data_IF_670308237301
#
_entry.id   IF_670308237301
#
_cell.length_a   1.000
_cell.length_b   1.000
_cell.length_c   1.000
_cell.angle_alpha   90.00
_cell.angle_beta   90.00
_cell.angle_gamma   90.00
#
_symmetry.space_group_name_H-M   'P 1'
#
loop_
_entity.id
_entity.type
_entity.pdbx_description
1 polymer ?
#
# COMPACT_ATOMS: atom_id res chain seq x y z
N UNK A 1 44.73 -52.26 32.44
CA UNK A 1 44.20 -53.54 33.22
C UNK A 1 42.23 -53.52 33.02
N UNK A 2 42.34 -54.43 31.64
CA UNK A 2 41.48 -56.17 31.87
C UNK A 2 40.68 -55.66 32.69
N UNK A 3 39.56 -56.41 32.49
CA UNK A 3 38.71 -57.61 31.20
C UNK A 3 37.59 -57.16 31.39
N UNK A 4 37.06 -57.51 30.06
CA UNK A 4 36.52 -59.57 29.42
C UNK A 4 35.67 -59.50 30.66
N UNK A 5 34.48 -59.92 30.14
CA UNK A 5 34.05 -61.47 29.75
C UNK A 5 32.75 -61.52 29.23
N UNK A 6 32.65 -62.64 28.27
CA UNK A 6 31.88 -63.07 27.17
C UNK A 6 30.99 -63.60 27.35
N UNK A 7 30.01 -64.32 25.89
CA UNK A 7 28.96 -65.48 26.08
C UNK A 7 28.42 -65.84 27.00
N UNK A 8 27.04 -66.31 26.30
CA UNK A 8 26.69 -67.31 25.48
C UNK A 8 25.14 -67.04 25.24
N UNK A 9 24.87 -67.84 23.82
CA UNK A 9 24.11 -68.98 23.38
C UNK A 9 22.89 -69.50 23.79
N UNK A 10 22.30 -69.63 23.30
CA UNK A 10 21.08 -71.00 22.65
C UNK A 10 19.77 -70.77 22.95
N UNK A 11 19.10 -71.36 21.59
CA UNK A 11 18.43 -72.30 20.71
C UNK A 11 16.99 -71.88 20.25
N UNK A 12 17.15 -72.11 18.81
CA UNK A 12 16.06 -72.38 18.21
C UNK A 12 15.16 -73.41 18.86
N UNK A 13 14.08 -74.23 18.35
CA UNK A 13 12.98 -73.67 17.12
C UNK A 13 11.51 -73.73 17.85
N UNK A 14 10.51 -73.10 16.87
CA UNK A 14 9.27 -73.99 16.55
C UNK A 14 8.98 -73.19 15.07
N UNK A 15 8.72 -74.12 13.74
CA UNK A 15 8.01 -73.69 12.91
C UNK A 15 6.66 -73.86 13.11
N UNK A 16 5.69 -72.57 13.19
CA UNK A 16 4.36 -72.94 12.99
C UNK A 16 3.75 -71.53 11.42
N UNK A 17 3.33 -72.89 10.53
CA UNK A 17 3.06 -72.53 9.36
C UNK A 17 1.55 -71.81 9.53
N UNK A 18 0.89 -70.57 9.66
CA UNK A 18 -0.50 -70.52 9.59
C UNK A 18 -0.41 -69.74 7.92
N UNK A 19 -1.42 -70.22 7.56
CA UNK A 19 -1.97 -69.45 5.80
C UNK A 19 -3.05 -68.60 6.33
N UNK A 20 -2.36 -67.74 5.95
CA UNK A 20 -2.74 -66.01 6.27
C UNK A 20 -3.94 -65.74 4.45
N UNK A 21 -5.11 -66.14 4.74
CA UNK A 21 -5.95 -65.16 3.32
C UNK A 21 -5.44 -64.26 3.17
N UNK A 22 -5.11 -63.66 1.50
CA UNK A 22 -4.41 -62.14 1.27
C UNK A 22 -5.68 -61.94 1.21
N UNK A 23 -6.82 -60.80 2.19
CA UNK A 23 -7.75 -60.09 1.72
C UNK A 23 -7.18 -59.11 0.77
N UNK A 24 -7.49 -58.80 -0.44
CA UNK A 24 -6.71 -57.88 -1.10
C UNK A 24 -8.58 -56.73 -1.09
N UNK A 25 -7.98 -55.37 -0.05
CA UNK A 25 -8.32 -54.58 -0.16
C UNK A 25 -8.12 -53.46 -0.84
N UNK A 26 -9.02 -53.16 -2.05
CA UNK A 26 -9.25 -52.34 -3.08
C UNK A 26 -9.02 -51.05 -2.16
N UNK A 27 -7.85 -50.31 -2.29
CA UNK A 27 -8.11 -49.05 -2.20
C UNK A 27 -9.21 -48.36 -3.18
N UNK A 28 -9.61 -47.25 -2.16
CA UNK A 28 -10.96 -46.28 -3.07
C UNK A 28 -10.30 -45.30 -3.39
N UNK A 29 -10.17 -45.05 -4.49
CA UNK A 29 -9.71 -43.66 -5.00
C UNK A 29 -9.24 -42.75 -3.79
N UNK A 30 -8.45 -42.35 -3.39
CA UNK A 30 -8.60 -41.04 -2.65
C UNK A 30 -8.82 -40.24 -3.43
N UNK A 31 -10.10 -39.09 -3.70
CA UNK A 31 -10.41 -38.14 -3.93
C UNK A 31 -9.43 -36.88 -3.38
N UNK A 32 -8.51 -36.55 -4.07
CA UNK A 32 -7.32 -35.27 -3.28
C UNK A 32 -8.19 -34.60 -3.38
N UNK A 33 -8.77 -33.89 -2.25
CA UNK A 33 -9.72 -32.84 -1.79
C UNK A 33 -8.92 -31.55 -2.66
N UNK A 34 -9.58 -31.18 -3.32
CA UNK A 34 -9.02 -29.74 -3.98
C UNK A 34 -9.04 -28.73 -3.35
N UNK A 35 -7.95 -28.74 -3.13
CA UNK A 35 -7.51 -27.17 -2.14
C UNK A 35 -8.37 -25.88 -2.19
N UNK A 36 -9.09 -24.91 -1.42
CA UNK A 36 -9.53 -24.00 -1.67
C UNK A 36 -8.96 -23.50 -3.47
N UNK A 37 -10.00 -23.37 -4.01
CA UNK A 37 -10.31 -22.56 -5.12
C UNK A 37 -9.34 -21.72 -4.94
N UNK A 38 -7.70 -21.05 -5.66
CA UNK A 38 -7.38 -20.05 -5.35
C UNK A 38 -8.12 -18.58 -6.46
N UNK A 39 -8.65 -17.93 -5.55
CA UNK A 39 -9.54 -16.87 -6.42
C UNK A 39 -8.37 -16.30 -7.18
N UNK A 40 -9.25 -16.32 -8.76
CA UNK A 40 -8.23 -15.55 -10.20
C UNK A 40 -8.48 -14.16 -9.58
N UNK A 41 -6.99 -13.66 -9.84
CA UNK A 41 -6.73 -12.31 -10.09
C UNK A 41 -7.55 -11.67 -11.17
N UNK A 42 -8.40 -10.42 -10.95
CA UNK A 42 -9.47 -9.81 -11.59
C UNK A 42 -9.69 -8.33 -11.45
N UNK A 43 -8.25 -7.37 -11.15
CA UNK A 43 -8.42 -6.11 -11.03
C UNK A 43 -7.96 -5.95 -12.56
N UNK A 44 -7.91 -4.32 -12.51
CA UNK A 44 -7.15 -3.46 -13.65
C UNK A 44 -6.19 -2.83 -13.01
N UNK A 45 -5.09 -2.73 -13.84
CA UNK A 45 -3.69 -2.10 -13.72
C UNK A 45 -3.43 -0.95 -14.39
N UNK A 46 -3.43 -0.31 -14.03
CA UNK A 46 -3.29 1.23 -14.78
C UNK A 46 -2.12 1.79 -14.73
N UNK A 47 -1.54 2.04 -15.46
CA UNK A 47 0.50 1.88 -15.63
C UNK A 47 0.24 3.75 -16.16
N UNK A 48 1.03 5.01 -15.95
CA UNK A 48 1.62 5.81 -16.43
C UNK A 48 2.76 5.82 -16.68
N UNK A 49 2.88 5.97 -18.16
CA UNK A 49 4.42 5.80 -18.92
C UNK A 49 4.92 7.15 -19.44
N UNK A 50 6.42 7.11 -19.70
CA UNK A 50 6.77 8.51 -20.17
C UNK A 50 6.93 8.80 -21.74
N UNK A 51 5.66 7.98 -22.15
CA UNK A 51 5.18 8.04 -23.53
C UNK A 51 4.17 9.47 -23.32
N UNK A 52 3.35 9.83 -22.40
CA UNK A 52 2.27 10.54 -21.83
C UNK A 52 1.10 9.93 -22.26
N UNK A 53 0.94 8.25 -21.21
CA UNK A 53 -0.19 7.64 -22.01
C UNK A 53 -0.42 6.99 -20.22
N UNK A 54 -1.64 6.66 -20.41
CA UNK A 54 -2.04 5.68 -18.84
C UNK A 54 -2.42 4.25 -20.24
N UNK A 55 -1.47 3.23 -19.57
CA UNK A 55 -1.55 2.26 -20.53
C UNK A 55 -2.57 1.42 -19.24
N UNK A 56 -3.49 0.65 -19.60
CA UNK A 56 -4.31 -0.19 -18.76
C UNK A 56 -4.58 -1.81 -19.02
N UNK A 57 -4.21 -2.16 -17.88
CA UNK A 57 -4.17 -3.99 -18.48
C UNK A 57 -5.49 -4.83 -17.51
N UNK A 58 -5.25 -5.83 -18.13
CA UNK A 58 -6.67 -6.39 -17.45
C UNK A 58 -5.56 -7.50 -16.36
N UNK A 59 -6.20 -7.87 -15.59
CA UNK A 59 -5.11 -7.86 -14.31
C UNK A 59 -4.88 -9.89 -14.27
N UNK A 60 -6.21 -10.60 -14.77
CA UNK A 60 -6.06 -11.48 -14.83
C UNK A 60 -5.39 -12.31 -16.15
N UNK A 61 -5.66 -11.70 -17.48
CA UNK A 61 -4.81 -11.81 -18.49
C UNK A 61 -3.78 -11.07 -18.75
N UNK A 62 -3.60 -10.44 -18.09
CA UNK A 62 -1.98 -9.46 -18.20
C UNK A 62 -1.85 -8.50 -19.82
N UNK A 63 -3.23 -8.56 -20.47
CA UNK A 63 -3.11 -7.93 -21.54
C UNK A 63 -3.74 -6.54 -21.86
N UNK A 64 -3.11 -6.23 -22.64
CA UNK A 64 -3.61 -4.15 -22.65
C UNK A 64 -5.15 -4.19 -22.87
N UNK A 65 -5.79 -3.53 -22.37
CA UNK A 65 -7.07 -3.34 -22.77
C UNK A 65 -7.24 -1.82 -23.98
N UNK A 66 -5.77 -1.01 -23.50
CA UNK A 66 -5.93 0.51 -24.07
C UNK A 66 -5.28 1.30 -23.20
N UNK A 67 -5.46 2.28 -23.63
CA UNK A 67 -4.46 3.57 -23.36
C UNK A 67 -5.08 4.62 -23.35
N UNK A 68 -4.96 5.72 -22.63
CA UNK A 68 -5.65 7.00 -22.13
C UNK A 68 -4.44 8.40 -22.47
N UNK A 69 -4.17 8.48 -23.47
CA UNK A 69 -3.47 9.54 -23.50
C UNK A 69 -3.68 10.59 -23.24
N UNK A 70 -2.50 11.12 -21.77
CA UNK A 70 -2.44 12.25 -21.07
C UNK A 70 -2.54 14.05 -21.93
N UNK A 71 -3.06 14.75 -21.31
CA UNK A 71 -3.58 16.01 -21.94
C UNK A 71 -2.54 17.03 -21.02
N UNK A 72 -2.06 16.34 -19.90
CA UNK A 72 -0.87 17.14 -18.88
C UNK A 72 0.48 16.53 -19.52
N UNK A 73 0.65 15.94 -20.53
CA UNK A 73 2.29 15.41 -20.30
C UNK A 73 2.80 13.83 -19.78
N UNK A 74 3.67 14.20 -18.93
CA UNK A 74 4.08 12.45 -18.74
C UNK A 74 3.82 12.75 -16.83
N UNK A 75 2.27 11.49 -16.97
CA UNK A 75 1.74 11.62 -15.65
C UNK A 75 2.33 10.78 -15.16
N UNK A 76 2.61 10.80 -13.39
CA UNK A 76 3.60 10.26 -12.37
C UNK A 76 2.57 9.39 -11.10
N UNK A 77 1.26 10.09 -10.92
CA UNK A 77 0.45 9.72 -10.06
C UNK A 77 -0.94 9.41 -10.78
N UNK A 78 -1.66 8.41 -10.11
CA UNK A 78 -2.85 8.56 -10.13
C UNK A 78 -3.74 8.18 -8.89
N UNK A 79 -4.67 8.78 -8.70
CA UNK A 79 -5.39 8.66 -7.72
C UNK A 79 -7.05 8.56 -7.89
N UNK A 80 -7.56 7.87 -7.29
CA UNK A 80 -8.91 7.17 -7.64
C UNK A 80 -10.23 8.17 -6.68
N UNK A 81 -11.11 8.61 -7.41
CA UNK A 81 -12.30 9.03 -6.44
C UNK A 81 -12.76 7.98 -5.57
N UNK A 82 -13.47 8.49 -4.80
CA UNK A 82 -14.19 7.12 -3.94
C UNK A 82 -14.99 6.06 -4.44
N UNK A 83 -15.28 6.37 -5.56
CA UNK A 83 -16.64 5.80 -6.40
C UNK A 83 -16.04 5.10 -7.30
N UNK A 84 -14.38 5.06 -7.54
CA UNK A 84 -13.55 5.01 -8.33
C UNK A 84 -13.93 5.44 -9.59
N UNK A 85 -15.33 5.90 -10.19
CA UNK A 85 -15.73 6.75 -11.62
C UNK A 85 -14.44 7.58 -11.94
N UNK A 86 -13.50 8.36 -11.18
CA UNK A 86 -12.38 8.83 -11.75
C UNK A 86 -11.05 8.89 -11.41
N UNK A 87 -10.38 9.07 -12.60
CA UNK A 87 -8.98 9.28 -11.99
C UNK A 87 -8.22 10.87 -11.82
N UNK A 88 -7.57 11.21 -10.99
CA UNK A 88 -7.31 12.71 -10.63
C UNK A 88 -5.12 12.04 -10.64
N UNK A 89 -5.07 12.62 -12.36
CA UNK A 89 -3.34 12.32 -12.43
C UNK A 89 -2.84 13.41 -12.09
N UNK A 90 -1.18 13.35 -12.04
CA UNK A 90 -0.75 14.22 -11.68
C UNK A 90 0.59 14.18 -12.55
N UNK A 91 1.13 15.42 -13.56
CA UNK A 91 2.35 15.32 -13.99
C UNK A 91 3.63 15.23 -13.54
N UNK A 92 4.73 14.88 -13.95
CA UNK A 92 6.12 14.45 -13.84
C UNK A 92 6.37 16.28 -13.02
N UNK A 93 6.24 17.22 -13.35
CA UNK A 93 6.21 18.83 -13.00
C UNK A 93 5.35 19.11 -11.16
N UNK A 94 4.57 18.01 -10.86
CA UNK A 94 3.61 18.28 -10.09
C UNK A 94 2.65 20.05 -9.85
N UNK A 95 2.86 20.62 -11.37
CA UNK A 95 1.84 21.68 -11.64
C UNK A 95 0.38 21.23 -11.97
N UNK A 96 0.11 20.10 -12.91
CA UNK A 96 -0.58 20.10 -13.55
C UNK A 96 -1.98 19.29 -12.83
N UNK A 97 -3.20 18.65 -12.90
CA UNK A 97 -3.96 17.96 -12.87
C UNK A 97 -4.67 17.36 -13.91
N UNK A 98 -5.08 16.19 -14.32
CA UNK A 98 -5.62 15.94 -15.23
C UNK A 98 -7.48 15.03 -14.39
N UNK A 99 -8.39 15.24 -14.66
CA UNK A 99 -9.12 14.55 -14.39
C UNK A 99 -9.88 13.33 -15.51
N UNK A 100 -9.62 12.17 -15.59
CA UNK A 100 -10.31 11.59 -16.54
C UNK A 100 -11.54 10.62 -16.29
N UNK A 101 -12.27 10.35 -17.02
CA UNK A 101 -13.90 9.42 -16.79
C UNK A 101 -13.13 8.24 -17.09
N UNK A 102 -12.97 7.35 -16.13
CA UNK A 102 -12.57 5.68 -16.30
C UNK A 102 -13.35 4.91 -16.87
N UNK A 103 -14.63 5.07 -17.24
CA UNK A 103 -15.36 4.33 -17.52
C UNK A 103 -15.64 4.47 -18.85
N UNK A 104 -15.57 5.88 -19.77
CA UNK A 104 -15.17 6.27 -20.94
C UNK A 104 -13.69 6.52 -21.19
N UNK A 105 -13.17 6.39 -20.25
CA UNK A 105 -11.48 6.18 -20.63
C UNK A 105 -11.13 7.72 -21.26
N UNK A 106 -11.68 9.08 -20.90
CA UNK A 106 -11.27 10.46 -21.56
C UNK A 106 -11.23 11.08 -20.31
N UNK A 107 -10.69 11.88 -21.11
CA UNK A 107 -10.31 13.44 -20.00
C UNK A 107 -10.83 14.38 -20.01
N UNK A 108 -11.76 14.21 -18.84
CA UNK A 108 -13.38 15.38 -18.51
C UNK A 108 -12.95 16.99 -18.38
N UNK A 109 -11.56 17.42 -17.43
CA UNK A 109 -10.74 18.12 -17.43
C UNK A 109 -9.58 18.39 -16.68
N UNK A 110 -9.08 19.21 -17.11
CA UNK A 110 -7.38 19.28 -16.41
C UNK A 110 -7.21 20.88 -15.99
N UNK A 111 -6.40 21.19 -14.68
CA UNK A 111 -6.31 22.28 -14.42
C UNK A 111 -4.50 22.67 -13.69
N UNK A 112 -4.39 23.61 -13.53
CA UNK A 112 -3.28 24.00 -12.56
C UNK A 112 -2.99 25.35 -11.89
N UNK A 113 -2.55 25.29 -10.92
CA UNK A 113 -2.42 26.60 -9.65
C UNK A 113 -1.37 27.59 -9.88
N UNK A 114 -0.25 27.50 -10.78
CA UNK A 114 0.56 27.57 -11.70
C UNK A 114 0.13 29.62 -12.16
N UNK A 115 0.52 30.31 -11.60
CA UNK A 115 0.19 31.73 -12.49
C UNK A 115 1.02 32.50 -12.86
N UNK A 116 1.40 32.73 -14.27
CA UNK A 116 2.41 33.89 -14.61
C UNK A 116 3.40 33.39 -14.07
N UNK A 117 5.15 33.77 -13.65
CA UNK A 117 6.25 33.48 -13.64
C UNK A 117 6.26 32.58 -11.82
N UNK A 118 5.46 32.48 -11.45
CA UNK A 118 5.37 31.78 -10.05
C UNK A 118 4.46 30.41 -10.51
N UNK A 119 4.96 29.57 -10.47
CA UNK A 119 4.78 27.96 -9.87
C UNK A 119 4.02 27.43 -8.60
N UNK A 120 3.22 26.52 -9.07
CA UNK A 120 2.63 26.16 -8.45
C UNK A 120 2.38 24.41 -7.90
N UNK A 121 3.37 23.88 -7.12
CA UNK A 121 3.44 22.33 -7.01
C UNK A 121 1.94 21.70 -6.36
N UNK A 122 1.62 20.53 -6.80
CA UNK A 122 0.70 20.02 -5.93
C UNK A 122 1.57 18.90 -5.31
N UNK A 123 1.58 18.99 -3.89
CA UNK A 123 2.56 17.74 -3.43
C UNK A 123 1.45 16.67 -2.42
N UNK A 124 0.17 17.01 -2.31
CA UNK A 124 -0.44 16.09 -1.91
C UNK A 124 -1.81 16.24 -2.63
N UNK A 125 -2.41 15.38 -3.23
CA UNK A 125 -3.70 15.46 -3.52
C UNK A 125 -4.72 14.42 -3.05
N UNK A 126 -6.10 14.67 -2.30
CA UNK A 126 -7.03 14.12 -1.70
C UNK A 126 -8.51 14.22 -2.12
N UNK A 127 -8.85 13.27 -2.97
CA UNK A 127 -10.17 13.81 -3.44
C UNK A 127 -11.20 13.64 -1.63
N UNK A 128 -12.49 13.52 -2.00
CA UNK A 128 -13.44 14.24 -0.81
C UNK A 128 -14.61 12.90 -1.29
N UNK A 129 -14.95 12.02 -0.40
CA UNK A 129 -15.97 10.80 -0.96
C UNK A 129 -16.86 10.96 -1.63
N UNK A 130 -17.55 12.47 -1.69
CA UNK A 130 -18.95 13.01 -2.74
C UNK A 130 -18.28 13.72 -4.07
N UNK A 131 -16.89 13.33 -4.12
CA UNK A 131 -16.40 14.15 -5.40
C UNK A 131 -16.74 15.44 -5.90
N UNK A 132 -16.69 16.11 -4.54
CA UNK A 132 -17.30 18.00 -4.72
C UNK A 132 -15.80 18.64 -4.82
N UNK A 133 -14.50 18.16 -4.31
CA UNK A 133 -13.76 18.90 -4.04
C UNK A 133 -12.55 18.15 -3.87
N UNK A 134 -11.02 18.57 -3.71
CA UNK A 134 -9.69 18.13 -3.52
C UNK A 134 -8.71 18.81 -1.99
N UNK A 135 -8.58 18.19 -1.28
CA UNK A 135 -7.76 18.37 -0.84
C UNK A 135 -6.02 18.40 -1.23
N UNK A 136 -5.72 19.65 -1.29
CA UNK A 136 -4.93 19.60 -1.90
C UNK A 136 -3.10 20.60 -0.89
N UNK A 137 -2.22 20.15 -0.80
CA UNK A 137 -1.17 20.89 -0.30
C UNK A 137 -0.09 21.14 -1.05
N UNK A 138 -0.33 22.23 -1.54
CA UNK A 138 0.82 23.06 -2.47
C UNK A 138 1.70 23.83 -2.31
N UNK A 139 2.47 24.31 -2.95
CA UNK A 139 3.95 24.98 -2.47
C UNK A 139 4.08 26.03 -3.74
N UNK A 140 4.20 27.53 -3.55
CA UNK A 140 4.82 28.32 -4.46
C UNK A 140 6.32 28.17 -4.97
N UNK A 141 6.66 28.25 -5.96
CA UNK A 141 7.97 28.63 -6.42
C UNK A 141 7.81 29.49 -7.60
N UNK A 142 8.79 30.85 -7.04
CA UNK A 142 8.89 31.68 -7.77
C UNK A 142 10.50 32.07 -8.30
N UNK A 143 10.84 32.02 -9.26
CA UNK A 143 11.92 32.30 -10.62
C UNK A 143 12.18 34.24 -10.58
N UNK A 144 13.33 34.31 -9.41
CA UNK A 144 14.11 35.54 -9.70
C UNK A 144 15.05 35.44 -10.44
N UNK A 145 16.16 36.41 -10.41
CA UNK A 145 16.87 36.43 -11.85
C UNK A 145 18.13 35.72 -11.51
N UNK A 146 18.52 35.36 -10.07
CA UNK A 146 19.33 34.71 -9.53
C UNK A 146 19.15 33.48 -8.48
N UNK A 147 17.96 33.52 -8.75
CA UNK A 147 17.51 32.15 -7.74
C UNK A 147 15.59 31.96 -7.44
N UNK A 148 15.20 30.49 -6.98
CA UNK A 148 14.08 30.53 -6.53
C UNK A 148 13.29 30.74 -5.28
N UNK A 149 12.78 31.65 -5.13
CA UNK A 149 11.71 31.80 -3.78
C UNK A 149 10.88 30.91 -3.48
N UNK A 150 11.41 29.64 -2.19
CA UNK A 150 10.42 29.04 -2.34
C UNK A 150 9.53 29.18 -1.04
N UNK A 151 8.02 29.21 -1.48
CA UNK A 151 7.03 29.94 -0.42
C UNK A 151 6.73 28.44 0.68
N UNK A 152 6.14 28.79 1.83
CA UNK A 152 5.62 27.85 2.64
C UNK A 152 4.40 26.73 2.41
N UNK A 153 4.35 24.99 2.32
CA UNK A 153 3.21 24.47 2.03
C UNK A 153 2.11 25.20 2.50
N UNK A 154 1.16 24.86 1.66
CA UNK A 154 -0.18 25.45 1.91
C UNK A 154 -1.15 24.06 1.68
N UNK A 155 -2.04 24.44 2.61
CA UNK A 155 -3.73 23.28 2.64
C UNK A 155 -4.50 24.10 2.34
N UNK A 156 -5.08 23.44 0.79
CA UNK A 156 -6.26 24.18 0.48
C UNK A 156 -7.20 23.14 0.56
N UNK A 157 -8.37 23.36 0.10
CA UNK A 157 -9.49 22.97 -0.92
C UNK A 157 -9.81 23.84 -1.95
N UNK A 158 -9.93 22.79 -2.60
CA UNK A 158 -9.97 22.85 -4.39
C UNK A 158 -11.58 22.73 -4.33
N UNK A 159 -12.23 23.43 -5.06
CA UNK A 159 -13.81 23.39 -5.59
C UNK A 159 -13.73 22.59 -7.40
N UNK A 160 -13.90 21.43 -7.51
CA UNK A 160 -14.51 21.08 -8.40
C UNK A 160 -15.49 21.78 -9.90
N UNK A 161 -16.32 22.36 -9.14
CA UNK A 161 -17.61 22.76 -9.72
C UNK A 161 -16.90 23.99 -10.20
N UNK A 162 -16.37 24.97 -9.24
CA UNK A 162 -15.94 26.19 -10.07
C UNK A 162 -14.51 25.97 -9.93
N UNK A 163 -13.91 25.20 -10.28
CA UNK A 163 -12.40 25.08 -10.40
C UNK A 163 -11.74 26.17 -9.94
N UNK A 164 -11.78 26.54 -8.72
CA UNK A 164 -10.74 27.51 -8.14
C UNK A 164 -10.43 26.96 -6.49
N UNK A 165 -9.81 27.82 -6.08
CA UNK A 165 -9.38 27.51 -4.38
C UNK A 165 -11.18 28.18 -3.68
N UNK A 166 -11.25 27.30 -2.69
CA UNK A 166 -12.31 27.56 -2.65
C UNK A 166 -11.99 27.99 -0.97
N UNK A 167 -10.93 27.43 -0.48
CA UNK A 167 -10.41 28.08 1.38
C UNK A 167 -9.12 27.84 1.28
N UNK A 168 -8.18 28.27 2.43
CA UNK A 168 -7.33 28.00 2.34
C UNK A 168 -7.63 27.53 4.24
N UNK A 169 -7.08 26.51 4.37
CA UNK A 169 -7.48 25.32 5.79
C UNK A 169 -6.11 25.99 6.70
N UNK A 170 -6.43 26.36 7.46
CA UNK A 170 -4.78 26.52 8.69
C UNK A 170 -4.16 25.36 9.02
N UNK A 171 -2.80 25.17 8.71
CA UNK A 171 -2.17 24.38 9.73
C UNK A 171 -2.82 23.96 10.64
N UNK A 172 -2.87 22.94 11.34
CA UNK A 172 -2.76 22.53 12.96
C UNK A 172 -1.39 23.04 13.47
N UNK A 173 -2.40 24.37 14.92
CA UNK A 173 -1.00 25.16 15.47
C UNK A 173 -0.25 25.62 14.59
N UNK A 174 -0.07 26.03 13.54
CA UNK A 174 0.64 26.57 13.05
C UNK A 174 1.77 25.79 12.07
N UNK A 175 1.64 24.82 11.97
CA UNK A 175 2.94 23.21 12.14
C UNK A 175 2.73 23.06 10.49
N UNK A 176 3.44 23.72 9.91
CA UNK A 176 3.39 23.48 8.35
C UNK A 176 4.23 21.56 7.78
N UNK A 177 3.29 21.38 6.96
CA UNK A 177 3.64 20.08 6.58
C UNK A 177 3.47 20.09 4.78
N UNK A 178 4.80 18.88 4.20
CA UNK A 178 5.65 19.11 3.41
C UNK A 178 3.92 18.22 2.35
N UNK A 179 3.35 17.10 3.41
CA UNK A 179 2.22 16.90 2.65
C UNK A 179 1.51 15.98 3.95
N UNK A 180 0.52 16.09 3.77
CA UNK A 180 -0.59 15.22 4.54
C UNK A 180 -1.31 14.30 3.89
N UNK A 181 -1.04 13.12 4.91
CA UNK A 181 -2.04 11.64 4.75
C UNK A 181 -3.41 12.13 5.55
N UNK A 182 -4.41 11.68 4.37
CA UNK A 182 -5.51 12.31 4.51
C UNK A 182 -6.55 11.18 4.28
N UNK A 183 -7.10 10.74 5.61
CA UNK A 183 -8.27 9.86 5.76
C UNK A 183 -10.00 10.37 5.85
N UNK A 184 -10.98 9.92 4.86
CA UNK A 184 -11.91 10.74 5.16
C UNK A 184 -12.88 9.59 5.65
N UNK A 185 -14.29 10.06 7.03
CA UNK A 185 -15.07 9.56 7.67
C UNK A 185 -16.05 8.97 6.51
N UNK A 186 -16.47 7.34 6.67
CA UNK A 186 -17.38 6.87 5.31
C UNK A 186 -18.53 7.94 4.39
N UNK A 187 -19.01 8.71 6.06
CA UNK A 187 -20.16 10.14 5.48
C UNK A 187 -19.53 11.02 4.92
N UNK A 188 -17.84 11.07 5.04
CA UNK A 188 -17.51 12.23 4.36
C UNK A 188 -17.52 13.78 5.40
N UNK A 189 -17.98 13.62 6.82
CA UNK A 189 -18.28 14.27 7.65
C UNK A 189 -16.76 15.08 8.44
N UNK A 190 -16.17 13.78 8.34
CA UNK A 190 -14.83 14.05 9.34
C UNK A 190 -13.50 13.88 8.09
N UNK A 191 -12.37 14.60 8.36
CA UNK A 191 -11.23 14.38 7.77
C UNK A 191 -10.03 14.36 8.85
N UNK A 192 -9.73 13.13 8.78
CA UNK A 192 -8.77 12.90 9.35
C UNK A 192 -7.24 13.02 9.04
N UNK A 193 -6.08 13.52 9.30
CA UNK A 193 -5.09 13.82 9.05
C UNK A 193 -3.83 13.22 9.46
N UNK A 194 -3.75 12.15 9.27
CA UNK A 194 -2.47 11.39 9.97
C UNK A 194 -1.38 11.87 10.12
N UNK A 195 -0.76 11.78 10.95
CA UNK A 195 0.88 12.17 11.76
C UNK A 195 1.65 11.68 12.75
N UNK A 196 2.19 12.88 13.28
CA UNK A 196 2.68 12.31 14.82
C UNK A 196 1.72 12.57 15.62
N UNK A 197 0.75 13.22 15.41
CA UNK A 197 -0.70 13.27 15.64
C UNK A 197 -1.66 12.96 14.74
N UNK A 198 -2.91 12.36 15.32
CA UNK A 198 -4.01 12.41 14.33
C UNK A 198 -5.09 13.87 14.62
N UNK A 199 -5.59 14.53 13.66
CA UNK A 199 -5.69 15.43 13.75
C UNK A 199 -7.66 15.08 13.00
N UNK A 200 -8.49 15.50 13.61
CA UNK A 200 -9.85 15.31 13.21
C UNK A 200 -10.68 17.12 12.72
N UNK A 201 -10.56 17.21 11.28
CA UNK A 201 -11.46 18.24 11.02
C UNK A 201 -13.18 17.85 10.70
N UNK A 202 -14.01 19.02 11.18
CA UNK A 202 -15.16 19.00 10.38
C UNK A 202 -14.96 19.35 9.08
N UNK A 203 -15.68 18.39 7.87
CA UNK A 203 -15.06 18.96 6.68
C UNK A 203 -16.33 20.05 6.28
N UNK A 204 -17.61 20.81 6.87
CA UNK A 204 -18.12 21.80 6.27
C UNK A 204 -17.54 23.33 6.50
N UNK A 205 -16.53 23.10 7.73
CA UNK A 205 -15.63 24.11 7.29
C UNK A 205 -14.50 24.22 8.00
N UNK A 206 -13.57 23.00 7.75
CA UNK A 206 -11.93 22.87 8.55
C UNK A 206 -11.43 23.04 9.71
N UNK A 207 -12.59 23.15 10.58
CA UNK A 207 -12.81 23.58 11.95
C UNK A 207 -11.41 22.08 12.67
N UNK A 208 -10.46 22.48 13.11
CA UNK A 208 -10.59 20.97 13.96
C UNK A 208 -11.14 20.89 15.53
N UNK A 209 -11.80 19.67 15.67
CA UNK A 209 -12.88 19.59 16.36
C UNK A 209 -12.39 18.45 17.37
N UNK A 210 -11.01 17.55 17.11
CA UNK A 210 -10.58 16.64 17.65
C UNK A 210 -8.98 16.34 17.34
N UNK A 211 -8.37 16.23 18.53
CA UNK A 211 -7.00 15.59 18.43
C UNK A 211 -6.74 14.42 19.17
N UNK A 212 -6.09 13.57 18.68
CA UNK A 212 -5.08 12.45 19.23
C UNK A 212 -3.99 12.50 19.43
N UNK A 213 -3.04 12.64 20.61
CA UNK A 213 -2.22 13.06 21.03
C UNK A 213 -1.14 12.54 21.03
N UNK A 214 -0.55 11.50 19.87
CA UNK A 214 0.11 10.68 19.97
C UNK A 214 1.82 10.84 20.75
N UNK A 215 2.58 11.91 20.97
CA UNK A 215 3.25 12.62 21.59
C UNK A 215 3.35 11.98 22.65
N UNK A 216 2.24 11.57 23.41
CA UNK A 216 2.36 10.77 24.64
C UNK A 216 2.67 9.65 24.43
N UNK A 217 4.11 9.19 25.22
CA UNK A 217 4.29 7.72 24.91
C UNK A 217 2.95 7.35 25.49
N UNK A 218 2.99 6.08 24.75
CA UNK A 218 1.98 5.02 24.80
C UNK A 218 2.25 3.78 26.40
N UNK A 219 3.47 3.87 26.20
CA UNK A 219 4.30 2.92 27.34
C UNK A 219 4.90 3.93 28.10
N UNK A 220 5.21 4.31 29.18
CA UNK A 220 6.80 4.82 29.98
C UNK A 220 8.10 4.99 29.38
N UNK A 221 8.33 5.42 28.80
CA UNK A 221 9.71 5.52 28.16
C UNK A 221 9.66 5.29 26.19
N UNK A 222 8.48 5.21 26.01
CA UNK A 222 8.38 5.71 24.50
C UNK A 222 8.47 6.73 24.29
N UNK A 223 8.95 6.81 22.88
CA UNK A 223 8.87 8.20 22.10
C UNK A 223 7.69 8.26 21.15
N UNK A 224 7.65 9.26 20.71
CA UNK A 224 6.79 9.49 19.58
C UNK A 224 6.74 8.63 18.29
N UNK A 225 4.95 8.21 18.17
CA UNK A 225 5.01 7.58 17.61
C UNK A 225 5.08 8.09 15.85
N UNK A 226 4.96 7.65 14.50
CA UNK A 226 4.98 7.90 13.63
C UNK A 226 4.38 7.02 12.63
N UNK A 227 3.11 7.33 12.09
CA UNK A 227 2.61 6.31 11.07
C UNK A 227 2.96 6.39 9.62
N UNK A 228 3.68 5.34 8.56
CA UNK A 228 3.78 5.26 7.87
C UNK A 228 2.87 5.81 6.43
N UNK A 229 3.33 6.03 5.05
CA UNK A 229 2.76 6.50 4.57
C UNK A 229 1.18 5.56 4.12
N UNK A 230 0.11 5.97 4.04
CA UNK A 230 -1.30 4.96 3.64
C UNK A 230 -1.16 4.22 2.86
N UNK A 231 -1.72 3.34 2.37
CA UNK A 231 -2.07 2.77 1.71
C UNK A 231 -2.84 2.72 0.83
N UNK A 232 -3.36 3.73 -0.33
CA UNK A 232 -4.39 4.03 -0.65
C UNK A 232 -5.51 2.90 -1.37
N UNK A 233 -4.97 0.95 -1.44
CA UNK A 233 -5.39 0.31 -2.17
C UNK A 233 -6.15 -1.05 -1.04
N UNK A 234 -5.76 -0.76 0.06
CA UNK A 234 -5.91 -1.45 1.56
C UNK A 234 -7.51 -0.84 2.22
N UNK A 235 -8.39 -0.01 0.88
CA UNK A 235 -9.84 0.63 1.59
C UNK A 235 -10.53 -0.33 2.47
N UNK A 236 -10.15 0.07 3.37
CA UNK A 236 -11.23 -0.24 4.47
C UNK A 236 -11.77 1.06 5.17
N UNK A 237 -12.76 1.56 4.96
CA UNK A 237 -13.51 2.46 5.25
C UNK A 237 -13.51 2.23 6.87
N UNK A 238 -13.06 3.86 7.23
CA UNK A 238 -13.09 3.71 8.50
C UNK A 238 -12.08 3.22 9.68
N UNK A 239 -10.92 2.38 8.46
CA UNK A 239 -9.80 1.96 9.48
C UNK A 239 -8.65 2.71 8.66
N UNK A 240 -7.57 2.45 9.43
CA UNK A 240 -6.04 2.38 8.98
C UNK A 240 -5.56 1.08 9.43
N UNK A 241 -5.04 0.16 8.56
CA UNK A 241 -3.58 -0.76 9.18
C UNK A 241 -1.98 -0.20 8.60
N UNK A 242 -1.14 -0.08 9.26
CA UNK A 242 -0.12 -0.52 8.53
C UNK A 242 1.44 0.20 9.56
N UNK A 243 2.40 0.33 8.97
CA UNK A 243 3.32 0.39 9.79
C UNK A 243 3.46 1.66 10.46
N UNK A 244 3.73 1.39 11.95
CA UNK A 244 4.00 2.70 12.36
C UNK A 244 5.97 2.93 12.70
N UNK A 245 6.53 3.86 13.33
CA UNK A 245 7.99 3.67 14.29
C UNK A 245 7.40 4.80 15.28
N UNK A 246 8.54 4.37 16.03
CA UNK A 246 8.76 5.16 17.89
C UNK A 246 10.14 4.55 17.90
N UNK A 247 10.85 6.00 18.60
CA UNK A 247 12.12 5.47 19.59
C UNK A 247 11.74 4.85 20.77
N UNK A 248 13.05 4.14 20.85
CA UNK A 248 13.08 3.46 22.14
C UNK A 248 14.34 4.38 22.73
N UNK A 249 13.47 4.63 23.63
CA UNK A 249 15.04 5.87 24.79
C UNK A 249 15.94 5.09 25.48
N UNK A 250 15.32 4.04 25.63
CA UNK A 250 16.26 2.86 26.75
C UNK A 250 17.50 2.58 25.76
N UNK A 251 17.18 2.58 24.78
CA UNK A 251 18.26 1.24 23.67
C UNK A 251 18.94 2.49 22.56
N UNK A 252 18.19 3.70 22.77
CA UNK A 252 18.54 4.59 21.70
C UNK A 252 18.78 4.49 20.41
N UNK A 253 17.43 3.24 19.94
CA UNK A 253 17.11 3.24 18.69
C UNK A 253 15.66 3.26 18.13
N UNK A 254 15.24 3.43 16.59
CA UNK A 254 13.85 3.04 16.27
C UNK A 254 13.92 1.95 16.53
N UNK A 255 12.28 2.04 16.92
CA UNK A 255 11.64 0.54 16.64
C UNK A 255 10.19 0.77 15.52
N UNK A 256 9.97 -0.45 14.95
CA UNK A 256 8.94 -0.40 13.88
C UNK A 256 8.12 -1.91 14.66
N UNK A 257 6.39 -1.55 14.21
CA UNK A 257 5.42 -2.40 13.81
C UNK A 257 4.25 -2.51 13.30
N UNK A 258 3.30 -2.97 13.33
CA UNK A 258 2.15 -2.93 13.23
C UNK A 258 1.11 -1.87 13.76
N UNK A 259 0.49 -0.83 13.29
CA UNK A 259 -0.30 -0.15 13.58
C UNK A 259 -1.93 -0.28 13.17
N UNK A 260 -2.81 -0.53 13.97
CA UNK A 260 -4.15 -0.61 13.66
C UNK A 260 -5.04 0.46 14.13
N UNK A 261 -6.09 1.45 13.11
CA UNK A 261 -6.36 2.54 13.53
C UNK A 261 -8.01 2.47 13.41
N UNK A 262 -8.62 2.31 14.33
CA UNK A 262 -10.36 2.66 14.26
C UNK A 262 -10.81 3.96 14.61
N UNK A 263 -11.36 4.66 13.36
CA UNK A 263 -11.48 5.71 13.60
C UNK A 263 -12.29 6.55 14.24
N UNK A 264 -13.49 5.79 14.16
CA UNK A 264 -14.91 5.63 14.47
C UNK A 264 -14.86 5.39 16.38
N UNK A 265 -14.00 4.96 16.78
CA UNK A 265 -13.99 4.32 17.30
C UNK A 265 -12.61 5.58 18.72
N UNK A 266 -12.27 6.01 18.27
CA UNK A 266 -11.03 6.99 18.62
C UNK A 266 -9.77 5.95 18.93
N UNK A 267 -9.77 4.26 18.74
CA UNK A 267 -8.99 3.29 19.34
C UNK A 267 -7.81 2.69 18.43
N UNK A 268 -6.57 3.08 19.02
CA UNK A 268 -5.32 2.56 18.25
C UNK A 268 -5.10 1.53 18.94
N UNK A 269 -4.93 0.18 18.33
CA UNK A 269 -3.38 -0.86 18.47
C UNK A 269 -2.20 -0.65 17.62
N UNK A 270 -1.31 -0.62 19.18
CA UNK A 270 0.17 -0.78 18.39
C UNK A 270 0.73 -2.06 18.98
N UNK A 271 1.72 -2.58 17.87
CA UNK A 271 2.00 -3.78 17.85
C UNK A 271 3.45 -3.90 17.60
N UNK A 272 4.52 -3.84 18.39
CA UNK A 272 5.65 -3.79 17.92
C UNK A 272 6.11 -4.76 17.38
N UNK A 273 7.08 -5.36 16.73
CA UNK A 273 7.72 -5.77 16.02
C UNK A 273 9.23 -6.14 16.40
N UNK A 274 9.54 -5.09 16.11
CA UNK A 274 11.36 -4.85 15.81
C UNK A 274 12.20 -3.61 15.97
N UNK A 275 13.31 -3.50 15.50
CA UNK A 275 14.21 -2.46 15.32
C UNK A 275 13.71 -1.69 13.60
N UNK A 276 13.46 -0.87 13.69
CA UNK A 276 13.00 0.18 12.07
C UNK A 276 13.60 0.17 11.11
N UNK A 277 12.75 -0.40 10.13
CA UNK A 277 13.89 -0.57 8.99
C UNK A 277 12.64 0.47 7.83
N UNK A 278 13.57 0.92 6.69
CA UNK A 278 13.00 1.45 5.66
C UNK A 278 11.62 -0.07 4.76
N UNK A 279 11.06 0.05 5.35
CA UNK A 279 10.02 -0.87 4.59
C UNK A 279 8.84 -0.17 3.70
N UNK A 280 8.56 -0.68 2.38
CA UNK A 280 7.43 -0.83 1.23
C UNK A 280 6.21 -1.90 1.80
N UNK A 281 5.28 -1.61 2.62
CA UNK A 281 4.18 -2.65 3.11
C UNK A 281 2.82 -2.39 1.93
N UNK A 282 2.29 -3.68 1.90
CA UNK A 282 1.10 -3.69 0.89
C UNK A 282 -0.04 -4.62 2.31
N UNK A 283 -0.80 -4.41 2.30
CA UNK A 283 -1.98 -5.64 2.43
C UNK A 283 -2.77 -6.50 1.55
N UNK A 284 -2.93 -7.51 1.75
CA UNK A 284 -3.13 -8.59 1.37
C UNK A 284 -4.69 -8.20 0.95
N UNK A 285 -5.24 -8.74 -0.18
CA UNK A 285 -7.45 -8.46 -0.12
C UNK A 285 -7.77 -9.34 0.91
N UNK A 286 -7.25 -10.12 1.96
CA UNK A 286 -7.91 -10.87 2.51
C UNK A 286 -7.84 -10.24 4.01
N UNK A 287 -7.21 -9.14 4.38
CA UNK A 287 -6.80 -8.45 5.79
C UNK A 287 -6.07 -9.06 6.87
N UNK A 288 -5.58 -10.57 6.33
CA UNK A 288 -4.67 -11.44 7.41
C UNK A 288 -3.52 -11.67 7.54
N UNK A 289 -2.93 -11.08 5.71
CA UNK A 289 -1.49 -10.80 5.77
C UNK A 289 -1.56 -9.14 5.18
N UNK A 290 -0.25 -9.41 5.83
CA UNK A 290 0.80 -8.15 4.76
C UNK A 290 2.02 -8.51 3.89
N UNK A 291 2.68 -7.80 3.20
CA UNK A 291 3.87 -8.09 2.90
C UNK A 291 4.73 -7.21 3.06
N UNK A 292 6.14 -7.16 2.95
CA UNK A 292 7.49 -5.86 2.93
C UNK A 292 8.19 -6.08 2.03
N UNK A 293 8.46 -4.79 1.75
CA UNK A 293 9.26 -4.78 0.42
C UNK A 293 11.25 -4.36 1.29
N UNK A 294 11.72 -4.97 1.89
CA UNK A 294 13.14 -4.75 2.12
C UNK A 294 13.85 -4.14 1.16
N UNK A 295 14.34 -2.78 1.15
CA UNK A 295 15.27 -2.23 -0.12
C UNK A 295 16.15 -1.70 0.38
N UNK A 296 17.59 -2.31 0.46
CA UNK A 296 18.94 -1.39 0.90
C UNK A 296 20.07 -1.86 -0.20
N UNK A 297 20.91 -0.99 -0.54
CA UNK A 297 21.82 -1.47 -1.40
C UNK A 297 22.34 -3.13 -1.06
N UNK A 298 22.22 -3.50 -1.73
CA UNK A 298 22.81 -5.35 -1.77
C UNK A 298 21.98 -6.18 -0.91
N UNK A 299 21.22 -5.40 -0.17
CA UNK A 299 20.15 -6.30 0.91
C UNK A 299 18.59 -6.27 0.35
N UNK A 300 17.78 -7.24 -0.42
CA UNK A 300 16.54 -7.46 -0.38
C UNK A 300 15.91 -8.18 -0.08
N UNK A 301 14.77 -7.93 0.92
CA UNK A 301 13.87 -8.58 1.65
C UNK A 301 12.61 -8.37 1.07
N UNK A 302 11.48 -9.94 0.76
CA UNK A 302 10.14 -10.12 1.75
C UNK A 302 9.98 -10.24 3.14
N UNK A 303 8.83 -9.28 3.48
CA UNK A 303 8.50 -9.34 4.57
C UNK A 303 7.42 -10.23 4.79
N UNK A 304 7.17 -10.90 5.46
CA UNK A 304 5.25 -11.57 5.35
C UNK A 304 4.87 -11.67 7.42
N UNK A 305 3.84 -10.62 7.28
CA UNK A 305 3.22 -10.55 8.46
C UNK A 305 2.17 -11.30 8.11
N UNK A 306 1.34 -11.37 10.07
CA UNK A 306 -0.02 -11.82 10.21
C UNK A 306 -0.68 -10.65 10.86
N UNK A 307 -1.70 -10.58 10.43
CA UNK A 307 -2.26 -9.53 10.67
C UNK A 307 -3.17 -9.75 12.00
N UNK A 308 -3.78 -10.99 12.03
CA UNK A 308 -4.68 -11.60 12.51
C UNK A 308 -3.50 -11.34 14.09
N UNK A 309 -2.80 -11.54 14.10
CA UNK A 309 -1.68 -11.51 15.61
C UNK A 309 -0.27 -10.60 15.74
N UNK A 310 -0.77 -9.59 14.46
CA UNK A 310 0.22 -8.58 14.49
C UNK A 310 1.72 -8.96 14.68
N UNK A 311 2.28 -9.73 13.90
CA UNK A 311 3.62 -10.34 14.20
C UNK A 311 4.48 -10.76 12.80
N UNK A 312 5.48 -10.49 12.58
CA UNK A 312 6.56 -10.94 11.14
C UNK A 312 6.35 -12.35 11.72
N UNK A 313 6.05 -13.15 10.48
CA UNK A 313 6.03 -14.81 10.23
C UNK A 313 7.67 -14.79 9.58
N UNK A 314 8.00 -14.12 8.77
CA UNK A 314 9.42 -14.08 7.79
C UNK A 314 10.04 -13.11 7.16
N UNK A 315 10.91 -13.30 7.03
CA UNK A 315 11.95 -12.78 6.15
C UNK A 315 12.70 -13.57 4.80
N UNK A 316 12.27 -12.99 3.78
CA UNK A 316 13.23 -13.95 2.59
C UNK A 316 14.24 -13.29 1.59
N UNK A 317 15.49 -13.68 1.66
CA UNK A 317 16.03 -12.49 0.74
C UNK A 317 15.67 -13.43 -0.64
N UNK A 318 16.34 -12.06 -1.44
CA UNK A 318 15.99 -12.22 -2.86
C UNK A 318 17.05 -11.60 -3.66
N UNK A 319 17.02 -12.34 -5.19
CA UNK A 319 17.40 -11.14 -6.33
C UNK A 319 16.92 -9.68 -6.13
N UNK A 320 17.15 -8.43 -5.79
CA UNK A 320 16.31 -7.40 -6.19
C UNK A 320 17.48 -6.46 -7.04
N UNK A 321 16.88 -5.40 -6.82
CA UNK A 321 17.38 -4.03 -8.11
C UNK A 321 16.94 -2.86 -6.93
N UNK A 322 17.88 -1.52 -6.76
CA UNK A 322 17.76 -0.44 -6.17
C UNK A 322 16.32 0.48 -6.62
N UNK A 323 15.42 0.81 -5.84
CA UNK A 323 14.20 1.52 -5.93
C UNK A 323 12.92 0.76 -6.70
N UNK A 324 13.01 -0.51 -6.11
CA UNK A 324 11.67 -1.29 -6.55
C UNK A 324 10.31 -0.71 -5.52
N UNK A 325 9.52 -0.76 -6.23
CA UNK A 325 8.06 -0.42 -5.64
C UNK A 325 6.99 -1.93 -5.45
N UNK A 326 6.48 -1.94 -4.31
CA UNK A 326 5.82 -3.79 -4.37
C UNK A 326 4.41 -3.47 -4.18
N UNK A 327 3.44 -4.51 -4.77
CA UNK A 327 1.91 -4.49 -4.76
C UNK A 327 1.60 -5.90 -4.64
N UNK A 328 0.24 -6.01 -3.70
CA UNK A 328 0.37 -7.54 -3.74
C UNK A 328 -1.49 -7.42 -4.69
N UNK A 329 -1.14 -8.27 -5.66
CA UNK A 329 -2.42 -8.81 -6.46
C UNK A 329 -3.85 -8.80 -5.99
N UNK A 330 -4.58 -8.56 -6.72
CA UNK A 330 -6.22 -8.53 -6.51
C UNK A 330 -6.78 -9.69 -5.79
N UNK A 331 -5.95 -10.61 -6.33
CA UNK A 331 -6.19 -12.36 -5.22
C UNK A 331 -5.84 -12.86 -4.22
N UNK A 332 -4.72 -11.84 -4.02
CA UNK A 332 -3.72 -12.33 -2.87
C UNK A 332 -2.39 -13.12 -2.83
N UNK A 333 -2.15 -13.85 -3.67
CA UNK A 333 -1.62 -14.98 -4.23
C UNK A 333 0.23 -14.32 -5.34
N UNK A 334 -0.01 -13.60 -5.74
CA UNK A 334 0.84 -12.73 -6.38
C UNK A 334 1.53 -11.55 -5.82
N UNK A 335 2.76 -11.27 -5.74
CA UNK A 335 3.53 -9.96 -5.81
C UNK A 335 3.99 -9.62 -7.14
N UNK A 336 3.51 -7.92 -7.52
CA UNK A 336 4.54 -7.43 -8.21
C UNK A 336 5.36 -6.40 -7.50
N UNK A 337 6.64 -6.96 -8.63
CA UNK A 337 7.61 -6.00 -8.06
C UNK A 337 7.83 -4.90 -9.15
N UNK A 338 7.99 -3.60 -9.28
CA UNK A 338 8.40 -2.76 -10.19
C UNK A 338 9.26 -1.84 -10.16
N UNK A 339 9.21 -0.91 -11.14
CA UNK A 339 10.21 0.38 -11.24
C UNK A 339 9.93 1.07 -12.00
N UNK A 340 10.63 2.41 -12.20
CA UNK A 340 10.75 2.80 -13.06
C UNK A 340 11.72 2.41 -14.58
N UNK A 341 10.48 1.98 -15.37
CA UNK A 341 11.46 0.96 -16.84
C UNK A 341 10.49 0.40 -17.22
N UNK A 342 10.16 -0.68 -17.88
CA UNK A 342 9.37 -1.22 -18.84
C UNK A 342 8.83 -3.01 -18.36
N UNK A 343 9.31 -3.46 -16.90
CA UNK A 343 9.38 -4.47 -16.61
C UNK A 343 8.44 -4.55 -15.15
N UNK A 344 7.51 -5.35 -15.27
CA UNK A 344 6.81 -5.64 -13.93
C UNK A 344 7.05 -7.61 -13.38
N UNK A 345 7.85 -7.61 -12.63
CA UNK A 345 8.08 -8.98 -12.00
C UNK A 345 6.97 -9.96 -11.09
N UNK A 346 6.87 -10.56 -11.25
CA UNK A 346 5.29 -11.23 -10.97
C UNK A 346 6.34 -12.34 -9.93
N UNK A 347 6.21 -12.43 -8.44
CA UNK A 347 6.40 -13.50 -7.81
C UNK A 347 5.49 -14.18 -6.75
N UNK A 348 5.45 -15.63 -6.80
CA UNK A 348 4.39 -16.23 -6.13
C UNK A 348 4.38 -15.70 -4.51
N UNK A 349 3.17 -15.12 -4.00
CA UNK A 349 3.10 -14.77 -2.48
C UNK A 349 3.31 -15.40 -0.95
N UNK A 350 3.35 -16.79 -1.51
CA UNK A 350 4.11 -17.90 -0.83
C UNK A 350 5.09 -18.52 -0.53
N UNK A 351 5.95 -18.21 -2.04
CA UNK A 351 7.29 -18.74 -1.82
C UNK A 351 8.22 -17.94 -2.27
N UNK A 352 7.56 -16.88 -2.48
CA UNK A 352 8.45 -15.28 -3.09
C UNK A 352 9.67 -16.13 -4.39
N UNK A 353 9.08 -17.11 -4.97
CA UNK A 353 10.01 -17.47 -6.29
C UNK A 353 8.91 -16.42 -7.29
N UNK A 354 10.46 -16.08 -8.24
CA UNK A 354 9.99 -15.39 -9.68
C UNK A 354 8.97 -16.74 -10.56
N UNK A 355 7.86 -15.90 -10.71
CA UNK A 355 7.04 -16.90 -11.97
C UNK A 355 7.15 -16.14 -13.35
N UNK A 356 6.77 -14.94 -13.18
CA UNK A 356 7.52 -14.52 -14.99
C UNK A 356 7.70 -12.88 -14.86
N UNK A 357 7.66 -12.57 -15.87
CA UNK A 357 8.17 -10.81 -15.96
C UNK A 357 7.28 -10.23 -17.24
N UNK A 358 6.64 -9.18 -16.85
CA UNK A 358 5.44 -8.57 -17.90
C UNK A 358 6.81 -7.84 -18.23
N UNK A 359 6.45 -7.59 -19.76
CA UNK A 359 7.38 -6.32 -20.69
C UNK A 359 6.46 -5.61 -21.02
N UNK A 360 6.26 -4.10 -21.01
CA UNK A 360 5.93 -3.33 -21.50
C UNK A 360 6.32 -2.83 -22.57
N UNK A 361 5.40 -1.90 -23.58
CA UNK A 361 6.48 -1.05 -24.60
C UNK A 361 6.61 0.18 -24.37
N UNK A 362 6.61 0.27 -23.19
CA UNK A 362 7.10 1.85 -22.55
C UNK A 362 7.80 1.59 -21.15
N UNK A 363 8.90 2.50 -20.75
CA UNK A 363 8.87 2.46 -19.50
C UNK A 363 7.29 3.50 -18.89
N UNK A 364 7.22 3.04 -17.52
CA UNK A 364 6.56 3.15 -16.41
C UNK A 364 7.32 4.28 -15.72
N UNK A 365 6.02 5.07 -15.33
CA UNK A 365 5.97 6.16 -14.09
C UNK A 365 5.70 5.96 -12.75
N UNK A 366 4.69 5.02 -12.88
CA UNK A 366 3.27 4.47 -11.90
C UNK A 366 2.86 3.68 -11.92
N UNK A 367 2.24 2.76 -11.09
CA UNK A 367 1.71 1.66 -11.13
C UNK A 367 0.90 1.69 -10.07
N UNK A 368 -0.45 1.50 -10.76
CA UNK A 368 -1.73 1.67 -9.25
C UNK A 368 -2.86 0.22 -9.89
N UNK A 369 -2.83 -0.46 -9.15
CA UNK A 369 -3.73 -1.68 -9.10
C UNK A 369 -5.00 -1.38 -8.65
N UNK A 370 -6.27 -1.28 -9.75
CA UNK A 370 -7.66 -1.28 -8.73
C UNK A 370 -8.43 -2.49 -9.22
N UNK A 371 -8.86 -2.86 -7.48
CA UNK A 371 -9.12 -4.36 -7.19
C UNK A 371 -10.37 -4.22 -7.62
N UNK A 372 -10.98 -5.51 -7.92
CA UNK A 372 -12.11 -5.51 -8.42
C UNK A 372 -13.29 -5.10 -7.42
N UNK A 373 -14.85 -4.78 -7.75
CA UNK A 373 -15.35 -4.01 -6.24
C UNK A 373 -15.71 -5.26 -5.37
N UNK A 374 -15.65 -4.81 -4.44
CA UNK A 374 -15.70 -5.99 -3.29
C UNK A 374 -17.24 -5.80 -3.04
N UNK A 375 -17.98 -7.02 -3.45
CA UNK A 375 -19.30 -7.09 -2.56
C UNK A 375 -19.36 -6.50 -1.64
N UNK A 376 -19.85 -5.04 -0.91
CA UNK A 376 -19.76 -4.44 0.40
C UNK A 376 -21.66 -5.43 1.22
N UNK A 377 -20.68 -6.44 1.93
CA UNK A 377 -22.08 -6.73 2.28
C UNK A 377 -23.18 -6.01 3.45
N UNK A 378 -24.06 -5.70 2.75
CA UNK A 378 -24.87 -4.71 3.24
C UNK A 378 -25.13 -3.10 3.18
N UNK A 379 -25.31 -2.77 1.72
CA UNK A 379 -26.17 -1.40 1.51
C UNK A 379 -27.10 -1.85 0.60
#
# INVERSE_FOLDING_TARGET
>A
MREFFTMRFSVLPALLIACSVLAAQTSAPQTRGRGPATQAASGTIYLSTYKGTITILDEATEKVLGEIPSKIGVPVDVTFSDDRSRLYVQDASFEKVEIIDRVKRESIDTFTLTEGAAKTRIWSLQPDPHDKYLILVTKKYTLNADRWDIGPPTLVQYDLATKKIARTIPWPKGEEREGAGVIFSPDGKLMYMMGEDILIYETANFTEVDRWDLSRPLEPGAGRVNFGGLDPFSDEPGFYTGLFTMQDPLQNRRIMGIGRVELAKKKIDFHPIGPARGLGFSVAPDRKRAYGLFRDIGEYEFWTFDLENYRLISRTPFRGRPRMAMRVNSAGNMIYIYQAGNTIDLYDAATFKLVRTITLDGDMTSFTLLPPPTRRPGL
#
